data_IF_388367033768
#
_entry.id   IF_388367033768
#
_cell.length_a   1.000
_cell.length_b   1.000
_cell.length_c   1.000
_cell.angle_alpha   90.00
_cell.angle_beta   90.00
_cell.angle_gamma   90.00
#
_symmetry.space_group_name_H-M   'P 1'
#
loop_
_entity.id
_entity.type
_entity.pdbx_description
1 polymer ?
#
# COMPACT_ATOMS: atom_id res chain seq x y z
N UNK A 1 -2.85 -1.31 -8.96
CA UNK A 1 -2.78 0.70 -9.48
C UNK A 1 -3.77 0.64 -10.58
N UNK A 2 -4.80 2.02 -10.42
CA UNK A 2 -5.60 2.31 -10.94
C UNK A 2 -5.35 2.93 -12.38
N UNK A 3 -5.57 2.71 -12.86
CA UNK A 3 -4.90 3.12 -14.63
C UNK A 3 -6.11 3.31 -15.62
N UNK A 4 -5.64 4.63 -16.59
CA UNK A 4 -6.76 4.79 -17.79
C UNK A 4 -6.80 3.77 -18.35
N UNK A 5 -7.78 2.37 -18.69
CA UNK A 5 -8.23 1.75 -20.05
C UNK A 5 -8.44 2.40 -21.56
N UNK A 6 -7.56 1.87 -22.35
CA UNK A 6 -7.38 2.17 -23.71
C UNK A 6 -7.57 0.89 -24.43
N UNK A 7 -8.18 0.97 -25.66
CA UNK A 7 -8.64 -0.45 -26.57
C UNK A 7 -7.80 0.73 -28.00
N UNK A 8 -7.36 -0.67 -28.56
CA UNK A 8 -6.71 -0.55 -30.12
C UNK A 8 -7.77 -0.43 -30.96
N UNK A 9 -7.88 0.60 -31.66
CA UNK A 9 -8.94 0.48 -33.33
C UNK A 9 -8.15 -0.38 -33.95
N UNK A 10 -8.95 -1.30 -34.46
CA UNK A 10 -8.45 -2.47 -35.35
C UNK A 10 -7.91 -1.54 -37.04
N UNK A 11 -8.83 -0.72 -37.51
CA UNK A 11 -8.72 -0.25 -38.27
C UNK A 11 -7.68 0.79 -38.94
N UNK A 12 -7.15 1.44 -37.48
CA UNK A 12 -6.20 2.83 -37.95
C UNK A 12 -5.03 2.51 -37.02
N UNK A 13 -4.87 1.17 -36.04
CA UNK A 13 -3.71 0.79 -35.19
C UNK A 13 -3.48 2.04 -33.90
N UNK A 14 -4.39 2.39 -33.99
CA UNK A 14 -4.07 3.27 -32.88
C UNK A 14 -5.14 3.12 -31.50
N UNK A 15 -4.20 3.88 -30.55
CA UNK A 15 -4.84 3.30 -29.12
C UNK A 15 -5.96 4.96 -28.55
N UNK A 16 -7.33 4.64 -27.98
CA UNK A 16 -7.77 5.31 -27.92
C UNK A 16 -8.56 4.87 -26.08
N UNK A 17 -8.96 6.16 -25.79
CA UNK A 17 -9.40 5.84 -24.45
C UNK A 17 -10.69 5.29 -24.14
N UNK A 18 -11.38 4.48 -23.43
CA UNK A 18 -12.54 4.14 -22.91
C UNK A 18 -13.53 5.00 -22.61
N UNK A 19 -14.60 5.42 -23.48
CA UNK A 19 -15.76 6.59 -22.86
C UNK A 19 -16.40 5.49 -21.64
N UNK A 20 -16.56 6.44 -20.47
CA UNK A 20 -16.83 5.95 -19.29
C UNK A 20 -18.37 5.67 -19.62
N UNK A 21 -19.53 6.85 -20.35
CA UNK A 21 -20.57 6.34 -20.78
C UNK A 21 -21.46 4.99 -20.89
N UNK A 22 -21.89 4.59 -20.65
CA UNK A 22 -22.43 3.18 -20.33
C UNK A 22 -21.40 1.87 -20.61
N UNK A 23 -20.77 2.44 -19.64
CA UNK A 23 -19.50 1.05 -19.22
C UNK A 23 -19.90 0.47 -18.28
N UNK A 24 -20.07 -0.78 -17.60
CA UNK A 24 -20.75 -1.88 -16.98
C UNK A 24 -19.82 -2.80 -16.40
N UNK A 25 -20.07 -3.09 -15.22
CA UNK A 25 -19.13 -3.89 -14.50
C UNK A 25 -18.56 -5.32 -15.34
N UNK A 26 -19.64 -6.07 -15.87
CA UNK A 26 -19.68 -6.78 -17.23
C UNK A 26 -18.25 -6.60 -18.23
N UNK A 27 -18.34 -5.06 -18.85
CA UNK A 27 -17.12 -4.72 -19.83
C UNK A 27 -15.76 -4.62 -18.73
N UNK A 28 -15.92 -4.26 -17.80
CA UNK A 28 -14.45 -3.80 -16.68
C UNK A 28 -13.93 -5.33 -16.36
N UNK A 29 -15.24 -6.39 -15.99
CA UNK A 29 -14.67 -7.78 -15.41
C UNK A 29 -14.22 -7.99 -16.98
N UNK A 30 -14.64 -8.05 -18.45
CA UNK A 30 -14.23 -8.87 -19.46
C UNK A 30 -12.69 -7.88 -20.02
N UNK A 31 -12.34 -6.67 -19.42
CA UNK A 31 -11.21 -6.34 -19.49
C UNK A 31 -10.03 -6.63 -18.75
N UNK A 32 -10.29 -6.72 -17.64
CA UNK A 32 -9.25 -7.41 -16.64
C UNK A 32 -9.23 -8.86 -16.83
N UNK A 33 -10.23 -9.84 -17.56
CA UNK A 33 -10.07 -11.20 -17.86
C UNK A 33 -8.79 -11.05 -19.51
N UNK A 34 -9.25 -10.40 -19.88
CA UNK A 34 -8.61 -10.14 -21.23
C UNK A 34 -6.86 -10.05 -21.21
N UNK A 35 -7.14 -9.13 -20.24
CA UNK A 35 -5.43 -8.82 -19.80
C UNK A 35 -4.49 -9.91 -18.68
N UNK A 36 -5.28 -10.62 -18.08
CA UNK A 36 -4.78 -11.81 -17.26
C UNK A 36 -5.08 -11.72 -16.02
N UNK A 37 -6.23 -11.24 -15.86
CA UNK A 37 -6.57 -10.97 -14.32
C UNK A 37 -7.90 -11.60 -13.97
N UNK A 38 -7.59 -12.38 -13.00
CA UNK A 38 -8.63 -13.47 -12.11
C UNK A 38 -10.19 -12.63 -11.42
N UNK A 39 -9.29 -11.35 -11.22
CA UNK A 39 -10.13 -10.87 -10.24
C UNK A 39 -11.49 -9.75 -9.54
N UNK A 40 -12.29 -9.28 -9.00
CA UNK A 40 -13.59 -8.46 -9.11
C UNK A 40 -12.70 -7.38 -9.56
N UNK A 41 -13.15 -6.86 -10.36
CA UNK A 41 -12.65 -5.22 -10.96
C UNK A 41 -13.50 -4.32 -10.53
N UNK A 42 -12.91 -2.65 -10.28
CA UNK A 42 -13.19 -1.78 -9.88
C UNK A 42 -12.88 -0.60 -11.11
N UNK A 43 -14.21 0.40 -11.14
CA UNK A 43 -14.11 1.25 -12.23
C UNK A 43 -14.62 2.43 -12.06
N UNK A 44 -13.80 3.39 -12.50
CA UNK A 44 -15.21 5.15 -12.29
C UNK A 44 -14.16 5.64 -13.22
N UNK A 45 -15.13 6.63 -13.99
CA UNK A 45 -15.06 8.02 -14.84
C UNK A 45 -14.41 8.98 -14.12
N UNK A 46 -13.02 9.37 -14.70
CA UNK A 46 -11.98 10.32 -14.38
C UNK A 46 -12.04 11.11 -16.08
N UNK A 47 -11.55 12.66 -15.53
CA UNK A 47 -11.08 13.44 -16.49
C UNK A 47 -10.39 12.87 -17.44
N UNK A 48 -10.27 13.34 -18.84
CA UNK A 48 -8.96 13.02 -19.94
C UNK A 48 -8.36 13.83 -19.74
N UNK A 49 -6.88 13.52 -19.28
CA UNK A 49 -5.52 14.39 -19.39
C UNK A 49 -5.66 14.97 -20.74
N UNK A 50 -5.34 16.44 -20.86
CA UNK A 50 -4.89 17.56 -21.72
C UNK A 50 -4.08 16.79 -22.46
N UNK A 51 -3.73 16.75 -23.97
CA UNK A 51 -3.00 16.12 -24.83
C UNK A 51 -3.25 14.48 -25.23
N UNK A 52 -4.33 13.52 -25.09
CA UNK A 52 -5.44 12.67 -25.99
C UNK A 52 -5.46 13.35 -27.42
N UNK A 53 -4.32 12.35 -27.96
CA UNK A 53 -5.07 12.68 -29.53
C UNK A 53 -6.31 12.31 -30.62
N UNK A 54 -7.02 10.99 -29.65
CA UNK A 54 -7.97 10.55 -30.16
C UNK A 54 -9.60 11.26 -28.97
N UNK A 55 -10.49 11.34 -29.46
CA UNK A 55 -11.48 11.49 -28.59
C UNK A 55 -12.13 9.61 -28.55
N UNK A 56 -12.29 10.17 -26.42
CA UNK A 56 -13.19 8.17 -26.15
C UNK A 56 -13.49 7.63 -26.99
N UNK A 57 -14.21 6.71 -27.10
CA UNK A 57 -14.73 5.88 -27.62
C UNK A 57 -15.79 4.97 -26.64
N UNK A 58 -16.89 4.82 -27.02
CA UNK A 58 -17.56 3.67 -26.38
C UNK A 58 -17.11 2.16 -26.64
N UNK A 59 -16.98 1.10 -25.61
CA UNK A 59 -17.01 -0.16 -26.04
C UNK A 59 -17.96 -0.99 -26.18
N UNK A 60 -18.08 -2.21 -26.23
CA UNK A 60 -19.28 -3.42 -26.35
C UNK A 60 -18.19 -4.79 -25.96
N UNK A 61 -18.76 -5.56 -25.84
CA UNK A 61 -18.68 -7.04 -25.75
C UNK A 61 -19.24 -7.70 -27.06
N UNK A 62 -17.82 -8.51 -27.53
CA UNK A 62 -18.01 -9.36 -29.00
C UNK A 62 -17.40 -10.01 -28.60
N UNK A 63 -17.68 -11.62 -28.43
CA UNK A 63 -17.38 -12.70 -28.22
C UNK A 63 -16.41 -12.70 -27.09
N UNK A 64 -16.32 -12.34 -25.45
CA UNK A 64 -16.14 -12.23 -24.89
C UNK A 64 -14.96 -11.09 -24.71
N UNK A 65 -14.62 -10.50 -25.58
CA UNK A 65 -13.66 -9.46 -25.87
C UNK A 65 -13.99 -7.92 -26.02
N UNK A 66 -13.05 -6.76 -25.05
CA UNK A 66 -14.34 -5.61 -25.60
C UNK A 66 -13.51 -5.14 -26.89
N UNK A 67 -14.62 -4.56 -27.53
CA UNK A 67 -13.98 -4.23 -29.26
C UNK A 67 -14.83 -2.54 -28.92
N UNK A 68 -14.21 -1.58 -29.86
CA UNK A 68 -14.69 -0.59 -30.09
C UNK A 68 -16.28 -0.49 -30.71
N UNK A 69 -17.22 0.70 -30.20
CA UNK A 69 -18.68 0.46 -30.76
C UNK A 69 -18.44 1.53 -32.04
N UNK A 70 -19.03 0.60 -33.18
CA UNK A 70 -19.27 1.23 -34.21
C UNK A 70 -20.54 1.39 -34.87
N UNK A 71 -20.99 2.25 -35.65
CA UNK A 71 -20.71 3.59 -35.80
C UNK A 71 -20.64 4.04 -34.46
N UNK A 72 -19.67 4.87 -33.75
CA UNK A 72 -18.91 5.84 -32.47
C UNK A 72 -20.10 6.59 -32.47
N UNK A 73 -20.67 6.56 -31.14
CA UNK A 73 -21.36 7.69 -30.39
C UNK A 73 -20.51 8.95 -29.77
N UNK A 74 -20.90 9.85 -29.73
CA UNK A 74 -20.06 10.88 -28.86
C UNK A 74 -20.24 10.39 -27.41
N UNK A 75 -18.93 10.67 -26.33
CA UNK A 75 -18.80 10.19 -25.28
C UNK A 75 -19.38 11.99 -24.60
N UNK A 76 -20.18 11.72 -23.96
CA UNK A 76 -21.26 13.16 -23.67
C UNK A 76 -20.70 13.37 -22.21
N UNK A 77 -20.13 12.98 -21.69
CA UNK A 77 -19.83 12.75 -20.34
C UNK A 77 -18.47 13.71 -20.64
N UNK A 78 -17.54 13.49 -21.08
CA UNK A 78 -16.25 13.72 -21.85
C UNK A 78 -15.51 12.83 -20.33
N UNK A 79 -15.97 11.87 -19.69
CA UNK A 79 -15.08 11.13 -18.68
C UNK A 79 -14.53 9.34 -19.64
N UNK A 80 -13.40 9.34 -19.08
CA UNK A 80 -12.46 7.88 -19.35
C UNK A 80 -12.69 7.10 -18.43
N UNK A 81 -12.38 5.66 -18.92
CA UNK A 81 -12.74 4.60 -17.72
C UNK A 81 -11.14 4.36 -17.14
N UNK A 82 -11.31 4.82 -15.65
CA UNK A 82 -10.21 4.45 -14.74
C UNK A 82 -10.58 3.13 -14.10
N UNK A 83 -9.64 1.81 -14.85
CA UNK A 83 -9.90 0.90 -14.09
C UNK A 83 -8.91 0.12 -13.69
N UNK A 84 -8.93 -0.85 -12.38
CA UNK A 84 -8.40 -1.29 -11.05
C UNK A 84 -8.91 -2.98 -11.81
N UNK A 85 -8.11 -3.66 -11.73
CA UNK A 85 -7.96 -5.39 -11.76
C UNK A 85 -7.46 -6.15 -11.09
N UNK A 86 -6.74 -5.57 -10.07
CA UNK A 86 -5.81 -6.42 -9.04
C UNK A 86 -6.91 -6.82 -7.44
N UNK A 87 -6.09 -7.99 -7.56
CA UNK A 87 -6.62 -8.81 -6.22
C UNK A 87 -6.30 -8.02 -4.37
N UNK A 88 -5.40 -7.06 -4.63
CA UNK A 88 -4.51 -6.57 -3.68
C UNK A 88 -5.72 -5.62 -2.86
N UNK A 89 -5.43 -5.37 -1.37
CA UNK A 89 -6.42 -4.77 -0.70
C UNK A 89 -7.52 -5.54 0.10
N UNK A 90 -8.00 -6.59 0.29
CA UNK A 90 -8.90 -6.65 0.37
C UNK A 90 -8.66 -8.17 1.73
N UNK A 91 -9.54 -7.87 2.58
CA UNK A 91 -9.62 -9.06 4.05
C UNK A 91 -10.74 -9.78 3.90
N UNK A 92 -10.72 -10.82 4.52
CA UNK A 92 -12.38 -11.42 4.79
C UNK A 92 -12.99 -10.84 6.12
N UNK A 93 -12.22 -10.21 6.84
CA UNK A 93 -12.80 -9.74 8.39
C UNK A 93 -12.73 -7.90 8.26
N UNK A 94 -13.64 -7.57 8.70
CA UNK A 94 -13.58 -6.36 9.52
C UNK A 94 -12.74 -5.92 10.60
N UNK A 95 -11.75 -5.39 10.25
CA UNK A 95 -11.24 -4.67 11.84
C UNK A 95 -12.51 -4.09 12.80
N UNK A 96 -12.03 -4.02 14.08
CA UNK A 96 -13.10 -3.60 14.97
C UNK A 96 -12.04 -2.39 15.44
N UNK A 97 -12.71 -1.23 15.87
CA UNK A 97 -12.16 -0.36 16.18
C UNK A 97 -12.23 0.28 17.39
N UNK A 98 -11.08 -0.35 18.32
CA UNK A 98 -10.75 0.05 19.40
C UNK A 98 -9.20 0.24 19.53
N UNK A 99 -8.60 0.90 19.91
CA UNK A 99 -7.43 2.35 20.17
C UNK A 99 -6.73 0.90 20.64
N UNK A 100 -5.31 0.38 20.21
CA UNK A 100 -4.31 -0.62 20.95
C UNK A 100 -4.92 -2.37 21.32
N UNK A 101 -6.04 -2.51 19.79
CA UNK A 101 -6.76 -3.86 20.49
C UNK A 101 -5.99 -4.84 19.95
N UNK A 102 -6.13 -6.08 20.32
CA UNK A 102 -5.70 -7.26 19.38
C UNK A 102 -6.14 -7.44 17.91
N UNK A 103 -5.45 -7.75 17.39
CA UNK A 103 -5.77 -7.63 15.46
C UNK A 103 -5.71 -9.34 15.27
N UNK A 104 -6.68 -9.31 14.37
CA UNK A 104 -6.49 -10.84 13.81
C UNK A 104 -6.01 -10.71 12.34
N UNK A 105 -5.07 -12.02 11.59
CA UNK A 105 -4.36 -12.21 10.61
C UNK A 105 -5.32 -11.90 9.26
N UNK A 106 -6.46 -12.19 9.58
CA UNK A 106 -7.34 -12.89 8.48
C UNK A 106 -7.89 -10.59 7.95
N UNK A 107 -7.58 -10.06 9.34
CA UNK A 107 -7.93 -8.51 9.08
C UNK A 107 -7.19 -8.01 8.30
N UNK A 108 -5.73 -8.08 8.37
CA UNK A 108 -4.58 -7.99 7.86
C UNK A 108 -3.65 -8.49 6.97
N UNK A 109 -4.20 -9.16 6.00
CA UNK A 109 -3.52 -10.56 5.60
C UNK A 109 -2.04 -10.12 4.88
N UNK A 110 -1.73 -8.85 4.90
CA UNK A 110 -0.76 -8.48 4.28
C UNK A 110 0.44 -8.23 5.22
N UNK A 111 0.28 -8.00 6.05
CA UNK A 111 0.92 -8.32 7.69
C UNK A 111 2.13 -9.28 7.59
N UNK A 112 3.30 -9.15 7.75
CA UNK A 112 4.26 -10.13 8.24
C UNK A 112 5.33 -9.62 9.09
N UNK A 113 5.79 -10.82 10.01
CA UNK A 113 7.57 -10.19 10.76
C UNK A 113 7.95 -10.50 10.35
N UNK A 114 9.04 -9.72 10.03
CA UNK A 114 10.85 -9.51 9.23
C UNK A 114 11.93 -10.33 10.62
N UNK A 115 12.13 -11.65 10.47
CA UNK A 115 12.86 -11.94 11.49
C UNK A 115 14.51 -12.10 11.59
N UNK A 116 15.28 -11.65 12.12
CA UNK A 116 16.47 -11.40 12.19
C UNK A 116 17.04 -12.18 13.23
N UNK A 117 18.10 -13.76 13.32
CA UNK A 117 18.04 -14.75 13.74
C UNK A 117 17.56 -15.16 14.97
N UNK A 118 15.56 -15.60 14.40
CA UNK A 118 14.56 -15.88 15.43
C UNK A 118 14.06 -15.05 15.71
N UNK A 119 14.51 -13.23 15.48
CA UNK A 119 13.89 -12.07 16.84
C UNK A 119 13.45 -11.62 16.14
N UNK A 120 12.39 -11.33 16.01
CA UNK A 120 11.27 -9.82 15.60
C UNK A 120 11.80 -8.66 15.62
N UNK A 121 12.40 -8.39 14.60
CA UNK A 121 13.07 -6.74 14.09
C UNK A 121 11.84 -5.84 13.41
N UNK A 122 11.28 -6.38 12.56
CA UNK A 122 10.97 -5.43 11.74
C UNK A 122 9.38 -5.72 11.23
N UNK A 123 8.48 -4.74 10.79
CA UNK A 123 7.01 -4.98 10.20
C UNK A 123 7.28 -5.15 8.97
N UNK A 124 6.47 -5.70 8.09
CA UNK A 124 6.40 -5.12 6.94
C UNK A 124 4.95 -5.69 6.00
N UNK A 125 4.84 -5.48 4.84
CA UNK A 125 3.88 -5.76 3.97
C UNK A 125 3.52 -6.78 2.91
N UNK A 126 3.00 -7.32 2.58
CA UNK A 126 3.31 -8.23 1.21
C UNK A 126 2.43 -7.35 0.73
N UNK A 127 3.39 -7.12 -1.46
CA UNK A 127 2.44 -6.28 -2.28
C UNK A 127 2.67 -7.35 -3.50
N UNK A 128 3.08 -8.68 -3.47
CA UNK A 128 3.31 -9.55 -4.19
C UNK A 128 4.00 -10.99 -4.11
N UNK A 129 3.67 -11.84 -4.45
CA UNK A 129 3.80 -13.06 -4.25
C UNK A 129 5.07 -13.59 -3.33
N UNK A 130 5.76 -12.84 -4.60
CA UNK A 130 7.71 -12.88 -4.02
C UNK A 130 8.13 -11.22 -3.08
N UNK A 131 7.28 -10.59 -3.06
CA UNK A 131 7.84 -9.33 -2.67
C UNK A 131 7.19 -8.74 -1.23
N UNK A 132 8.03 -8.35 -0.31
CA UNK A 132 7.59 -7.50 1.27
C UNK A 132 8.01 -6.16 0.81
N UNK A 133 7.45 -5.27 1.03
CA UNK A 133 7.54 -3.56 1.44
C UNK A 133 8.51 -3.62 2.69
N UNK A 134 9.04 -3.15 3.30
CA UNK A 134 9.69 -2.30 4.44
C UNK A 134 10.81 -1.09 4.56
N UNK A 135 10.87 -0.65 6.10
CA UNK A 135 12.21 0.15 6.05
C UNK A 135 13.27 -0.27 5.48
N UNK A 136 14.10 0.31 4.86
CA UNK A 136 15.71 0.09 4.77
C UNK A 136 16.34 0.48 6.07
N UNK A 137 16.27 1.12 7.34
CA UNK A 137 16.72 0.99 8.38
C UNK A 137 16.97 -0.55 9.61
N UNK A 138 15.45 -1.47 8.99
CA UNK A 138 15.63 -2.49 9.42
C UNK A 138 17.02 -3.57 9.34
N UNK A 139 17.42 -3.09 8.15
CA UNK A 139 18.62 -3.84 7.43
C UNK A 139 20.25 -3.32 7.96
N UNK A 140 20.00 -1.99 8.28
CA UNK A 140 21.27 -1.31 8.49
C UNK A 140 22.28 -2.30 9.85
N UNK A 141 21.86 -2.54 10.87
CA UNK A 141 22.53 -3.28 11.83
C UNK A 141 22.16 -4.60 11.97
N UNK A 142 21.57 -5.30 10.85
CA UNK A 142 21.14 -7.10 10.51
C UNK A 142 21.51 -6.94 9.22
N UNK A 143 23.25 -6.83 8.65
CA UNK A 143 23.29 -7.29 7.12
C UNK A 143 23.09 -8.61 6.50
N UNK A 144 23.36 -9.80 7.44
CA UNK A 144 23.54 -10.64 6.67
C UNK A 144 21.90 -11.64 6.81
N UNK A 145 21.69 -11.11 4.85
CA UNK A 145 20.77 -12.08 4.12
C UNK A 145 20.27 -13.28 4.76
N UNK A 146 21.03 -14.33 4.42
CA UNK A 146 20.96 -15.22 5.35
C UNK A 146 20.29 -15.73 6.27
N UNK A 147 20.18 -14.70 6.93
CA UNK A 147 19.82 -15.10 8.93
C UNK A 147 18.55 -14.08 9.05
N UNK A 148 17.94 -13.90 7.72
CA UNK A 148 16.64 -13.26 8.00
C UNK A 148 15.40 -14.37 7.02
N UNK A 149 14.23 -14.14 8.29
CA UNK A 149 12.79 -14.52 7.97
C UNK A 149 12.34 -13.93 7.61
N UNK A 150 11.08 -14.37 6.96
CA UNK A 150 9.89 -13.39 6.72
C UNK A 150 8.49 -14.28 7.17
N UNK A 151 7.71 -14.10 8.42
CA UNK A 151 6.44 -14.71 9.04
C UNK A 151 5.42 -13.75 8.47
N UNK A 152 4.29 -14.96 7.95
CA UNK A 152 3.70 -14.72 7.01
C UNK A 152 1.98 -15.29 7.91
N UNK A 153 0.89 -14.96 7.75
CA UNK A 153 -0.25 -16.31 8.02
C UNK A 153 -0.70 -16.26 9.44
N UNK A 154 0.05 -15.45 9.95
CA UNK A 154 -0.11 -15.44 11.56
C UNK A 154 -0.34 -14.35 12.37
N UNK A 155 -1.09 -14.03 13.48
CA UNK A 155 -1.01 -12.82 14.36
C UNK A 155 -0.46 -12.92 15.13
N UNK A 156 0.21 -14.58 15.42
CA UNK A 156 1.37 -14.73 16.50
C UNK A 156 2.60 -14.15 16.19
N UNK A 157 3.68 -14.07 16.78
CA UNK A 157 5.01 -13.72 16.56
C UNK A 157 5.91 -15.33 16.62
N UNK A 158 4.94 -16.40 18.02
CA UNK A 158 5.29 -17.77 17.76
C UNK A 158 4.54 -18.44 16.45
N UNK A 159 5.17 -18.59 15.54
CA UNK A 159 4.59 -19.71 14.68
C UNK A 159 5.75 -20.12 14.22
N UNK A 160 5.09 -20.95 12.75
CA UNK A 160 6.19 -21.84 12.34
C UNK A 160 6.28 -21.86 10.27
N UNK A 161 5.39 -21.08 10.04
CA UNK A 161 5.49 -20.59 8.61
C UNK A 161 6.24 -19.65 8.28
N UNK A 162 7.69 -19.72 7.69
CA UNK A 162 8.54 -19.21 7.71
C UNK A 162 9.26 -19.14 5.88
N UNK A 163 9.76 -18.05 5.64
CA UNK A 163 10.24 -17.67 4.24
C UNK A 163 11.08 -17.26 4.26
N UNK A 164 12.30 -18.02 3.05
CA UNK A 164 13.76 -17.52 3.61
C UNK A 164 13.51 -15.84 2.44
N UNK A 165 14.95 -14.86 2.49
CA UNK A 165 14.83 -13.95 1.76
C UNK A 165 16.00 -14.54 0.89
N UNK A 166 15.70 -13.96 -0.31
CA UNK A 166 16.69 -14.31 -1.44
C UNK A 166 17.56 -12.66 -1.87
N UNK A 167 16.87 -11.61 -1.65
CA UNK A 167 17.32 -10.43 -1.66
C UNK A 167 16.61 -9.63 -1.16
N UNK A 168 17.85 -7.98 -0.52
CA UNK A 168 16.78 -6.71 -0.43
C UNK A 168 17.47 -5.69 -1.06
N UNK A 169 16.26 -5.15 -1.46
CA UNK A 169 16.80 -4.08 -2.55
C UNK A 169 16.61 -2.67 -1.61
N UNK A 170 17.89 -1.42 -1.49
CA UNK A 170 17.84 -0.74 -0.43
C UNK A 170 17.38 0.59 -1.58
N UNK A 171 16.34 1.60 -1.25
CA UNK A 171 16.56 2.75 -1.72
C UNK A 171 17.86 3.53 -0.88
N UNK A 172 18.35 4.06 -2.32
CA UNK A 172 19.52 5.28 -1.86
C UNK A 172 19.67 6.26 -0.77
N UNK A 173 20.45 6.29 0.34
CA UNK A 173 20.83 7.59 1.29
C UNK A 173 21.67 8.33 0.83
N UNK A 174 20.98 10.03 0.79
CA UNK A 174 21.72 10.75 0.66
C UNK A 174 22.34 11.27 1.89
N UNK A 175 23.75 12.02 1.71
CA UNK A 175 24.08 12.87 3.06
C UNK A 175 23.40 14.05 3.33
N UNK A 176 22.35 14.57 2.20
CA UNK A 176 21.61 15.91 2.47
C UNK A 176 20.40 15.71 3.32
N UNK A 177 19.92 14.69 3.13
CA UNK A 177 18.46 13.75 4.16
C UNK A 177 18.85 12.50 4.18
N UNK A 178 19.48 12.42 5.43
CA UNK A 178 19.77 10.92 5.94
C UNK A 178 18.60 10.19 6.74
N UNK A 179 17.22 10.70 6.76
CA UNK A 179 16.26 10.52 7.36
C UNK A 179 15.28 10.02 6.40
N UNK A 180 15.64 10.31 4.73
CA UNK A 180 14.92 10.09 3.84
C UNK A 180 15.26 8.77 3.03
N UNK A 181 14.42 8.35 2.37
CA UNK A 181 14.45 6.96 1.18
C UNK A 181 14.61 5.89 2.66
N UNK A 182 13.81 5.90 3.29
CA UNK A 182 13.84 4.91 4.44
C UNK A 182 13.14 3.62 3.87
N UNK A 183 13.07 3.35 2.53
CA UNK A 183 12.18 1.96 2.22
C UNK A 183 13.00 1.29 1.53
N UNK A 184 13.01 -0.61 2.09
CA UNK A 184 13.23 -1.40 1.13
C UNK A 184 12.17 -2.61 0.84
N UNK A 185 12.85 -3.01 -0.81
CA UNK A 185 11.49 -3.92 -0.86
C UNK A 185 12.79 -5.76 -0.47
N UNK A 186 12.19 -6.37 0.08
CA UNK A 186 12.48 -8.00 0.12
C UNK A 186 11.80 -8.68 -0.55
N UNK A 187 12.79 -9.45 -1.72
CA UNK A 187 12.38 -10.94 -2.89
C UNK A 187 12.50 -12.23 -1.67
N UNK A 188 11.71 -12.99 -1.98
CA UNK A 188 11.51 -14.24 -1.15
C UNK A 188 12.21 -15.31 -1.99
N UNK A 189 12.39 -16.20 -1.28
CA UNK A 189 13.07 -17.36 -2.38
C UNK A 189 12.21 -17.83 -3.12
N UNK A 190 10.88 -18.18 -2.29
CA UNK A 190 9.55 -19.06 -2.52
C UNK A 190 8.30 -17.76 -2.23
N UNK A 191 7.87 -17.87 -3.68
CA UNK A 191 6.21 -16.85 -3.16
C UNK A 191 5.52 -17.87 -1.99
N UNK A 192 4.79 -16.24 -1.70
CA UNK A 192 3.37 -16.67 -0.67
C UNK A 192 2.50 -16.82 -1.50
N UNK A 193 1.43 -18.01 -0.72
CA UNK A 193 0.23 -18.29 -2.03
C UNK A 193 -0.77 -17.84 -1.19
N UNK A 194 -1.86 -17.31 -1.58
CA UNK A 194 -2.87 -16.48 -1.33
C UNK A 194 -3.87 -16.99 -0.24
N UNK A 195 -4.77 -16.96 0.79
CA UNK A 195 -5.39 -17.75 1.50
C UNK A 195 -5.90 -16.31 2.47
N UNK A 196 -6.71 -17.08 2.97
CA UNK A 196 -7.46 -15.74 3.95
C UNK A 196 -6.28 -15.24 5.03
N UNK A 197 -5.08 -15.80 5.34
CA UNK A 197 -4.62 -15.35 6.13
C UNK A 197 -3.61 -14.57 5.59
N UNK A 198 -3.29 -14.58 4.30
CA UNK A 198 -1.85 -14.24 3.38
C UNK A 198 -2.40 -13.61 2.14
N UNK A 199 -2.47 -12.50 2.01
CA UNK A 199 -3.03 -11.62 0.79
C UNK A 199 -1.97 -10.08 0.55
N UNK A 200 -1.56 -9.84 -0.60
CA UNK A 200 -1.23 -8.86 -1.17
C UNK A 200 -2.21 -7.35 -0.30
N UNK A 201 -1.60 -6.53 -0.30
CA UNK A 201 -2.03 -4.90 0.09
C UNK A 201 -1.87 -4.21 -1.36
N UNK A 202 -2.55 -3.04 -1.86
CA UNK A 202 -2.29 -2.25 -2.84
C UNK A 202 -1.30 -1.64 -2.38
N UNK A 203 -0.48 -0.88 -3.73
CA UNK A 203 0.10 0.22 -3.85
C UNK A 203 -0.82 1.99 -3.68
N UNK A 204 -0.10 2.54 -3.49
CA UNK A 204 -0.93 3.91 -3.00
C UNK A 204 -1.25 4.42 -4.86
N UNK A 205 -2.04 5.28 -5.25
CA UNK A 205 -2.49 5.47 -6.26
C UNK A 205 -1.69 7.14 -6.30
N UNK A 206 -1.26 7.00 -7.67
CA UNK A 206 -0.08 8.31 -7.59
C UNK A 206 -0.87 9.82 -7.81
N UNK A 207 -1.95 9.78 -7.83
CA UNK A 207 -2.94 10.52 -8.88
C UNK A 207 -3.67 11.04 -7.18
N UNK A 208 -3.47 10.55 -6.23
CA UNK A 208 -4.09 10.75 -4.73
C UNK A 208 -4.07 10.85 -3.80
N UNK A 209 -4.05 11.95 -3.45
CA UNK A 209 -3.38 12.77 -1.99
C UNK A 209 -4.44 12.87 -0.74
N UNK A 210 -3.94 13.04 0.04
CA UNK A 210 -4.60 11.83 1.29
C UNK A 210 -4.69 13.95 2.34
N UNK A 211 -6.14 13.98 2.79
CA UNK A 211 -5.83 15.42 3.44
C UNK A 211 -5.69 15.11 4.92
N UNK A 212 -4.65 15.86 5.40
CA UNK A 212 -4.86 16.15 7.08
C UNK A 212 -6.55 15.69 7.57
N UNK A 213 -6.09 14.61 8.83
CA UNK A 213 -6.81 13.84 9.68
C UNK A 213 -7.82 12.92 8.97
N UNK A 214 -7.48 12.67 7.82
CA UNK A 214 -8.08 11.14 7.29
C UNK A 214 -7.80 10.30 8.50
N UNK A 215 -8.64 9.33 8.38
CA UNK A 215 -8.11 7.97 9.61
C UNK A 215 -7.30 7.09 8.78
N UNK A 216 -6.52 6.73 9.67
CA UNK A 216 -5.39 5.52 9.13
C UNK A 216 -5.12 4.74 10.14
N UNK A 217 -4.73 3.42 9.93
CA UNK A 217 -4.34 2.49 10.74
C UNK A 217 -2.74 1.72 11.07
N UNK A 218 -2.50 1.88 11.83
CA UNK A 218 -1.00 0.98 12.17
C UNK A 218 -1.26 -0.61 12.39
N UNK A 219 -0.38 -1.20 12.02
CA UNK A 219 -0.86 -3.05 12.76
C UNK A 219 0.83 -2.94 13.03
N UNK A 220 1.06 -4.21 13.79
CA UNK A 220 2.51 -4.70 14.07
C UNK A 220 2.29 -5.30 15.55
N UNK A 221 3.45 -5.76 16.05
CA UNK A 221 3.72 -6.63 17.43
C UNK A 221 4.89 -5.50 17.79
N UNK A 222 4.40 -4.43 17.59
CA UNK A 222 5.10 -3.21 18.26
C UNK A 222 5.16 -3.19 20.11
N UNK A 223 5.79 -2.28 20.91
CA UNK A 223 5.31 -2.17 22.34
C UNK A 223 4.19 -1.79 22.30
N UNK A 224 3.27 -2.52 23.68
CA UNK A 224 2.20 -2.24 24.12
C UNK A 224 1.94 -0.79 24.90
N UNK A 225 3.55 -0.19 25.48
CA UNK A 225 3.68 0.91 25.88
C UNK A 225 5.10 1.74 25.25
N UNK A 226 5.46 2.59 25.98
CA UNK A 226 6.70 3.34 25.90
C UNK A 226 7.85 2.31 26.40
N UNK A 227 8.92 1.80 25.99
CA UNK A 227 9.58 0.99 26.92
C UNK A 227 9.08 -0.37 27.35
N UNK A 228 8.16 -0.89 26.63
CA UNK A 228 7.61 -1.69 27.10
C UNK A 228 7.59 -3.04 26.22
N UNK A 229 7.10 -4.62 26.64
CA UNK A 229 7.89 -5.62 25.78
C UNK A 229 7.12 -5.90 24.39
N UNK A 230 7.58 -6.44 23.32
CA UNK A 230 6.62 -6.70 22.29
C UNK A 230 5.67 -7.53 22.63
N UNK A 231 4.71 -6.79 21.99
CA UNK A 231 3.16 -8.02 22.23
C UNK A 231 3.75 -9.54 21.39
N UNK A 232 3.20 -10.34 21.57
CA UNK A 232 3.18 -12.00 21.16
C UNK A 232 2.16 -11.70 20.18
N UNK A 233 0.93 -10.81 20.28
CA UNK A 233 -0.27 -11.18 19.53
C UNK A 233 -0.30 -9.68 18.53
N UNK A 234 -0.58 -9.57 17.50
CA UNK A 234 -0.72 -8.36 16.66
C UNK A 234 -1.42 -7.46 16.75
N UNK A 235 -1.04 -6.27 17.04
CA UNK A 235 -2.24 -5.51 17.33
C UNK A 235 -2.28 -4.10 16.32
N UNK A 236 -3.67 -3.26 16.85
CA UNK A 236 -3.81 -2.74 15.80
C UNK A 236 -4.48 -1.28 16.79
N UNK A 237 -4.31 0.18 15.86
CA UNK A 237 -4.41 1.33 15.81
C UNK A 237 -4.94 1.99 14.96
N UNK A 238 -6.17 2.64 15.37
CA UNK A 238 -6.42 3.79 14.40
C UNK A 238 -5.85 5.00 14.56
N UNK A 239 -4.92 6.25 14.12
CA UNK A 239 -4.35 7.06 14.06
C UNK A 239 -5.26 8.23 12.70
N UNK A 240 -4.76 9.67 13.18
CA UNK A 240 -5.17 9.96 11.62
C UNK A 240 -3.83 10.99 11.26
N UNK A 241 -4.10 11.22 9.77
CA UNK A 241 -3.31 11.96 9.06
C UNK A 241 -2.97 13.53 9.47
N UNK A 242 -1.87 13.44 10.26
CA UNK A 242 -1.43 15.08 10.52
C UNK A 242 -0.41 15.91 9.25
N UNK A 243 -1.07 16.87 9.46
CA UNK A 243 -0.73 18.30 8.59
C UNK A 243 1.40 18.44 8.48
N UNK A 244 1.69 18.10 7.40
CA UNK A 244 3.40 18.12 7.81
C UNK A 244 3.78 19.55 8.40
N UNK A 245 3.53 20.40 8.19
CA UNK A 245 3.71 22.27 8.87
C UNK A 245 4.04 21.88 10.45
N UNK A 246 2.17 21.46 10.69
CA UNK A 246 1.80 21.51 12.52
C UNK A 246 3.13 20.13 12.72
N UNK A 247 3.55 18.97 12.36
CA UNK A 247 4.42 17.99 12.26
C UNK A 247 5.51 18.72 12.81
N UNK A 248 6.36 19.55 11.80
CA UNK A 248 7.59 20.22 11.66
C UNK A 248 7.67 20.95 12.67
N UNK A 249 6.54 21.80 12.71
CA UNK A 249 6.62 23.10 14.05
C UNK A 249 7.07 22.52 15.62
N UNK A 250 6.09 21.76 15.45
CA UNK A 250 5.65 20.67 16.69
C UNK A 250 6.95 20.26 17.20
N UNK A 251 7.51 19.23 16.92
CA UNK A 251 8.76 18.63 17.34
C UNK A 251 9.39 17.92 16.57
N UNK A 252 9.67 18.27 14.99
CA UNK A 252 10.72 17.75 14.02
C UNK A 252 11.25 18.69 13.23
N UNK A 253 11.47 20.27 13.20
CA UNK A 253 11.75 21.55 13.29
C UNK A 253 12.35 21.55 11.02
N UNK A 254 11.26 20.85 10.77
CA UNK A 254 11.41 21.35 9.16
C UNK A 254 12.10 19.61 8.55
N UNK A 255 12.35 18.23 9.40
CA UNK A 255 13.32 17.16 9.34
C UNK A 255 12.01 16.31 8.63
N UNK A 256 10.72 16.61 8.78
CA UNK A 256 9.40 16.19 7.75
C UNK A 256 9.51 16.60 6.48
N UNK A 257 10.19 15.70 5.35
CA UNK A 257 10.12 15.92 3.94
C UNK A 257 9.17 15.76 3.03
N UNK A 258 8.59 16.22 1.84
CA UNK A 258 7.73 15.84 1.40
C UNK A 258 7.79 14.52 0.97
N UNK A 259 8.82 13.63 0.95
CA UNK A 259 8.79 12.07 1.03
C UNK A 259 8.11 11.07 2.20
N UNK A 260 7.22 12.19 3.12
CA UNK A 260 7.22 11.45 4.65
C UNK A 260 5.87 12.06 4.86
N UNK A 261 5.07 11.37 6.05
CA UNK A 261 3.89 11.76 6.31
C UNK A 261 4.19 11.43 7.83
N UNK A 262 3.08 12.40 8.78
CA UNK A 262 3.19 12.20 10.06
C UNK A 262 1.28 11.83 10.48
N UNK A 263 1.57 10.73 10.87
CA UNK A 263 0.07 10.26 11.95
C UNK A 263 0.12 10.24 13.52
N UNK A 264 -0.93 9.72 14.08
CA UNK A 264 -0.64 10.07 15.38
C UNK A 264 -2.04 10.35 15.78
N UNK A 265 -2.36 10.33 17.36
CA UNK A 265 -3.70 11.26 17.52
C UNK A 265 -3.81 12.52 18.06
N UNK A 266 -4.68 13.70 17.85
CA UNK A 266 -4.18 14.52 18.24
C UNK A 266 -3.83 14.93 19.67
N UNK A 267 -5.13 14.22 20.18
CA UNK A 267 -4.86 14.49 22.10
C UNK A 267 -3.19 13.39 22.54
N UNK A 268 -2.93 12.62 21.84
CA UNK A 268 -1.83 11.34 21.95
C UNK A 268 -2.55 10.42 22.27
N UNK A 269 -2.15 9.37 23.38
CA UNK A 269 -2.45 8.17 23.26
C UNK A 269 -2.21 7.31 22.44
N UNK A 270 -2.73 6.08 22.38
CA UNK A 270 -1.92 4.56 21.69
C UNK A 270 -1.95 4.47 20.21
N UNK A 271 -0.80 4.66 20.25
CA UNK A 271 -0.61 5.09 18.00
C UNK A 271 0.95 4.20 17.40
N UNK A 272 1.77 5.19 17.34
CA UNK A 272 2.87 4.68 16.95
C UNK A 272 3.90 3.45 17.75
N UNK A 273 3.81 3.25 19.09
CA UNK A 273 3.83 1.83 19.88
C UNK A 273 3.46 0.95 19.39
N UNK A 274 2.33 1.13 18.57
CA UNK A 274 1.57 -0.43 17.98
C UNK A 274 1.71 -0.92 16.79
N UNK A 275 2.91 0.14 15.75
CA UNK A 275 3.41 -0.23 15.08
C UNK A 275 4.78 -0.51 14.57
N UNK A 276 4.96 -1.90 13.83
CA UNK A 276 6.41 -1.98 13.78
C UNK A 276 7.09 -1.21 13.17
N UNK A 277 8.60 -0.65 13.30
CA UNK A 277 9.42 -0.51 12.02
C UNK A 277 9.18 -0.96 10.74
N UNK A 278 9.26 -0.55 9.90
CA UNK A 278 8.95 -1.35 8.47
C UNK A 278 7.37 -1.27 8.18
N UNK A 279 6.57 -1.88 9.63
CA UNK A 279 5.44 -1.82 8.91
C UNK A 279 4.14 -1.21 8.37
N UNK A 280 3.30 -1.14 7.93
CA UNK A 280 2.41 -0.63 7.02
C UNK A 280 1.53 0.73 8.10
N UNK A 281 1.82 1.56 7.23
CA UNK A 281 0.33 2.53 7.54
C UNK A 281 -0.86 2.54 6.36
N UNK A 282 -2.16 2.35 6.62
CA UNK A 282 -2.80 1.43 6.23
C UNK A 282 -4.47 2.88 5.81
N UNK A 283 -4.38 2.98 4.49
CA UNK A 283 -5.66 3.45 3.91
C UNK A 283 -6.66 3.03 3.84
N UNK A 284 -7.55 2.73 3.92
CA UNK A 284 -9.09 2.38 3.21
C UNK A 284 -9.84 3.34 2.19
N UNK A 285 -9.72 2.79 0.83
CA UNK A 285 -9.81 4.05 -0.07
C UNK A 285 -10.91 2.93 -1.37
N UNK A 286 -11.73 2.16 -1.33
CA UNK A 286 -12.13 1.43 -1.23
C UNK A 286 -11.79 0.17 -1.29
N UNK A 287 -10.92 -0.25 -1.83
CA UNK A 287 -9.80 -1.23 -1.24
C UNK A 287 -8.62 -0.79 0.00
N UNK A 288 -7.67 -1.55 0.42
CA UNK A 288 -6.94 -1.62 1.49
C UNK A 288 -5.74 -0.81 0.84
N UNK A 289 -5.02 0.18 1.00
CA UNK A 289 -3.63 0.97 0.66
C UNK A 289 -2.79 0.84 1.83
N UNK A 290 -1.31 0.59 1.44
CA UNK A 290 -0.06 0.81 2.01
C UNK A 290 0.49 2.12 1.49
N UNK A 291 0.00 3.46 2.43
CA UNK A 291 -0.01 4.70 1.71
C UNK A 291 1.42 5.47 3.15
N UNK A 292 1.92 4.22 3.86
CA UNK A 292 3.15 5.17 4.48
C UNK A 292 3.70 3.23 4.79
N UNK A 293 5.19 4.01 5.38
CA UNK A 293 6.10 3.01 6.16
C UNK A 293 6.35 3.29 7.58
N UNK A 294 6.72 2.59 8.57
CA UNK A 294 6.83 3.14 9.96
C UNK A 294 8.71 3.43 10.15
N UNK A 295 8.77 4.71 9.79
CA UNK A 295 10.03 4.82 9.67
C UNK A 295 10.79 5.37 11.20
N UNK A 296 10.60 6.69 11.77
CA UNK A 296 11.19 7.58 13.13
C UNK A 296 10.35 8.38 13.65
N UNK A 297 10.31 8.72 14.65
CA UNK A 297 9.98 9.40 15.27
C UNK A 297 9.88 9.51 16.82
N UNK A 298 9.51 10.38 18.16
CA UNK A 298 9.88 9.78 19.30
C UNK A 298 8.66 9.55 19.87
N UNK A 299 9.18 9.03 21.07
CA UNK A 299 8.01 8.64 22.11
C UNK A 299 6.67 7.93 21.65
N UNK A 300 6.04 7.45 22.23
CA UNK A 300 4.61 6.88 21.88
C UNK A 300 3.57 7.81 22.46
N UNK A 301 2.69 7.42 21.42
CA UNK A 301 1.49 8.33 21.77
C UNK A 301 1.41 9.71 21.94
N UNK A 302 2.06 11.05 22.35
CA UNK A 302 2.13 11.94 22.65
C UNK A 302 1.88 13.22 21.59
N UNK A 303 1.03 14.36 21.96
CA UNK A 303 0.08 14.82 20.82
C UNK A 303 1.71 15.40 20.31
N UNK A 304 2.69 15.60 20.84
CA UNK A 304 3.81 16.60 20.18
C UNK A 304 4.66 15.99 19.47
N UNK A 305 5.00 14.52 19.40
CA UNK A 305 5.53 14.20 19.13
C UNK A 305 4.72 12.28 17.98
N UNK A 306 4.24 12.66 17.17
CA UNK A 306 3.49 12.28 16.54
C UNK A 306 4.76 11.06 15.30
N UNK A 307 3.85 10.00 14.95
CA UNK A 307 5.08 9.22 14.13
C UNK A 307 4.80 9.77 12.81
N UNK A 308 6.15 9.44 12.10
CA UNK A 308 7.18 9.47 11.08
C UNK A 308 6.99 8.67 10.24
N UNK A 309 6.44 8.44 8.70
CA UNK A 309 6.47 7.51 8.17
C UNK A 309 7.01 8.02 6.50
N UNK A 310 7.52 7.15 5.94
CA UNK A 310 8.13 7.04 4.08
C UNK A 310 6.58 7.09 3.50
N UNK A 311 6.43 7.75 3.19
CA UNK A 311 5.20 7.74 2.07
C UNK A 311 5.73 7.19 0.73
N UNK A 312 4.77 6.29 0.81
CA UNK A 312 4.75 5.03 -0.05
C UNK A 312 4.66 5.67 -1.52
N UNK A 313 3.72 6.64 -1.84
CA UNK A 313 3.24 7.25 -3.18
C UNK A 313 4.65 8.17 -3.77
N UNK A 314 5.33 9.00 -2.86
CA UNK A 314 6.41 8.90 -3.21
C UNK A 314 7.38 8.22 -3.91
N UNK A 315 7.52 7.03 -4.01
CA UNK A 315 8.48 5.86 -3.77
C UNK A 315 7.89 4.81 -5.09
N UNK A 316 6.82 5.29 -5.76
CA UNK A 316 6.28 4.37 -6.49
C UNK A 316 7.08 4.49 -8.10
N UNK A 317 7.72 4.77 -8.20
CA UNK A 317 8.59 4.73 -9.53
C UNK A 317 9.71 3.78 -9.46
N UNK A 318 10.40 4.16 -7.78
CA UNK A 318 11.20 3.37 -7.26
C UNK A 318 10.57 1.93 -7.46
N UNK A 319 9.37 1.61 -6.86
CA UNK A 319 9.33 0.21 -6.27
C UNK A 319 8.93 -0.41 -7.79
N UNK A 320 8.58 0.04 -8.94
CA UNK A 320 8.02 -0.60 -9.82
C UNK A 320 9.68 -0.59 -10.82
N UNK A 321 10.52 0.02 -10.41
CA UNK A 321 12.13 -0.40 -11.44
C UNK A 321 12.55 -1.42 -10.58
N UNK A 322 12.53 -1.67 -9.61
CA UNK A 322 13.60 -2.84 -8.71
C UNK A 322 12.74 -4.34 -9.35
#
# INVERSE_FOLDING_TARGET
DRSILQVLQSHTGDWSCVCHDHFTLALARAACEQMGYSSTPAFQGVEASAGQPLPPREVALSNGSLQVLEPGRKCLSGLVVSLFCSNCGQSVRTPRVLGGSPAAIEAWPWQVSLQYRKEHICGGSIIGPGWVLTAAHCFKNNPIIQSWRVKAGSDLLSGTATFAVEKVFLAEVTPASPKENDIALVKLRSPVHDSDSTKPICLPYFDEELVPGTPLWVIGWGYTEEHGKLSERLQQAEVELIDKQSCNLAAYHGDVTDRMLCAGLPQGGVDTCQGDSGGPLLYSGGHWQVVGIVSWGQGCGTPSTPGVYTSVRAYLDWIYAV
#
